data_IF_714891828931
#
_entry.id   IF_714891828931
#
_cell.length_a   1.000
_cell.length_b   1.000
_cell.length_c   1.000
_cell.angle_alpha   90.00
_cell.angle_beta   90.00
_cell.angle_gamma   90.00
#
_symmetry.space_group_name_H-M   'P 1'
#
loop_
_entity.id
_entity.type
_entity.pdbx_description
1 polymer ?
#
# COMPACT_ATOMS: atom_id res chain seq x y z
N UNK A 1 -19.17 6.72 6.34
CA UNK A 1 -18.76 7.83 7.32
C UNK A 1 -19.82 9.16 7.30
N UNK A 2 -20.89 9.44 8.14
CA UNK A 2 -21.65 10.43 7.89
C UNK A 2 -21.04 11.75 8.32
N UNK A 3 -20.39 12.74 7.30
CA UNK A 3 -20.22 14.07 7.55
C UNK A 3 -20.94 14.87 8.00
N UNK A 4 -21.06 15.19 8.91
CA UNK A 4 -21.63 16.14 10.29
C UNK A 4 -20.48 16.92 10.11
N UNK A 5 -19.98 17.89 9.51
CA UNK A 5 -19.50 18.70 9.71
C UNK A 5 -20.09 19.81 9.66
N UNK A 6 -21.34 19.83 10.20
CA UNK A 6 -21.97 21.20 11.14
C UNK A 6 -21.88 21.56 12.31
N UNK A 7 -21.07 22.95 12.99
CA UNK A 7 -21.12 23.33 14.16
C UNK A 7 -22.30 22.70 14.84
N UNK A 8 -22.38 21.51 15.57
CA UNK A 8 -23.37 21.16 16.50
C UNK A 8 -23.08 21.83 17.56
N UNK A 9 -24.48 22.53 17.88
CA UNK A 9 -24.76 22.95 19.38
C UNK A 9 -24.52 21.78 20.35
N UNK A 10 -24.49 22.18 21.14
CA UNK A 10 -24.47 21.66 22.77
C UNK A 10 -25.85 20.74 22.46
N UNK A 11 -27.25 21.38 22.22
CA UNK A 11 -28.67 20.66 21.77
C UNK A 11 -28.65 19.53 20.90
N UNK A 12 -27.70 19.99 19.62
CA UNK A 12 -27.65 19.00 19.02
C UNK A 12 -26.89 17.85 19.36
N UNK A 13 -26.00 17.74 19.32
CA UNK A 13 -25.22 16.54 20.43
C UNK A 13 -25.59 15.91 21.37
N UNK A 14 -26.39 16.59 22.17
CA UNK A 14 -27.57 16.05 23.27
C UNK A 14 -28.39 15.06 22.64
N UNK A 15 -29.21 15.58 21.55
CA UNK A 15 -30.30 14.94 21.07
C UNK A 15 -29.78 13.91 20.26
N UNK A 16 -28.50 14.04 19.15
CA UNK A 16 -27.78 12.57 19.01
C UNK A 16 -27.52 11.65 19.71
N UNK A 17 -26.59 11.78 21.05
CA UNK A 17 -26.29 11.01 22.10
C UNK A 17 -27.65 10.35 22.50
N UNK A 18 -28.43 10.71 22.42
CA UNK A 18 -29.70 10.30 23.44
C UNK A 18 -30.44 9.53 22.34
N UNK A 19 -30.06 9.59 20.92
CA UNK A 19 -30.74 8.59 20.09
C UNK A 19 -30.08 7.92 19.93
N UNK A 20 -28.65 7.56 20.22
CA UNK A 20 -27.63 6.43 19.80
C UNK A 20 -27.51 5.73 20.53
N UNK A 21 -27.17 6.28 22.09
CA UNK A 21 -26.89 5.76 23.39
C UNK A 21 -26.97 4.26 23.70
N UNK A 22 -28.74 4.05 23.50
CA UNK A 22 -29.81 2.38 23.12
C UNK A 22 -28.98 1.31 22.38
N UNK A 23 -28.03 1.80 21.41
CA UNK A 23 -27.58 1.08 20.16
C UNK A 23 -26.14 0.77 20.48
N UNK A 24 -25.01 1.77 21.42
CA UNK A 24 -23.73 1.78 21.16
C UNK A 24 -23.34 0.40 22.13
N UNK A 25 -22.19 -0.02 21.51
CA UNK A 25 -21.57 -1.16 22.08
C UNK A 25 -20.13 -0.23 22.54
N UNK A 26 -19.48 -0.29 23.85
CA UNK A 26 -18.12 0.08 24.10
C UNK A 26 -16.79 0.45 24.08
N UNK A 27 -16.92 0.19 22.98
CA UNK A 27 -15.53 -0.14 21.77
C UNK A 27 -15.36 1.08 21.08
N UNK A 28 -15.98 1.81 21.36
CA UNK A 28 -15.46 3.43 20.72
C UNK A 28 -14.96 4.51 21.45
N UNK A 29 -14.18 5.31 20.75
CA UNK A 29 -13.43 6.37 21.51
C UNK A 29 -14.10 7.73 20.48
N UNK A 30 -14.29 8.81 21.48
CA UNK A 30 -15.15 9.71 20.63
C UNK A 30 -14.06 11.05 20.76
N UNK A 31 -14.25 11.30 19.86
CA UNK A 31 -13.44 13.03 19.94
C UNK A 31 -14.20 14.26 20.08
N UNK A 32 -14.09 14.79 20.97
CA UNK A 32 -14.60 16.35 21.24
C UNK A 32 -14.26 17.41 21.26
N UNK A 33 -14.99 18.16 20.54
CA UNK A 33 -14.42 19.70 20.52
C UNK A 33 -14.68 20.17 21.64
N UNK A 34 -14.10 21.55 21.57
CA UNK A 34 -14.16 22.64 23.07
C UNK A 34 -15.54 22.57 23.47
N UNK A 35 -16.16 22.94 22.68
CA UNK A 35 -17.77 23.34 23.02
C UNK A 35 -18.37 22.19 23.89
N UNK A 36 -18.22 20.68 23.77
CA UNK A 36 -19.11 19.88 24.42
C UNK A 36 -18.50 18.49 25.10
N UNK A 37 -17.06 19.25 24.72
CA UNK A 37 -16.30 18.28 25.68
C UNK A 37 -16.25 18.26 27.13
N UNK A 38 -16.57 19.63 27.69
CA UNK A 38 -16.71 20.09 28.94
C UNK A 38 -18.09 20.73 29.57
N UNK A 39 -19.71 20.20 28.45
CA UNK A 39 -20.09 20.40 28.10
C UNK A 39 -21.55 19.90 29.46
N UNK A 40 -21.65 20.18 30.56
CA UNK A 40 -22.70 19.34 32.03
C UNK A 40 -23.36 18.92 31.42
N UNK A 41 -24.33 19.12 30.25
CA UNK A 41 -25.64 18.83 29.39
C UNK A 41 -25.15 17.37 29.31
N UNK A 42 -24.06 17.42 28.64
CA UNK A 42 -23.52 16.06 27.92
C UNK A 42 -23.40 15.02 28.87
N UNK A 43 -22.36 15.30 29.58
CA UNK A 43 -21.97 14.60 31.24
C UNK A 43 -23.22 13.98 31.77
N UNK A 44 -24.35 14.36 31.88
CA UNK A 44 -25.30 14.25 32.29
C UNK A 44 -26.49 13.57 32.22
N UNK A 45 -26.08 13.27 30.80
CA UNK A 45 -27.35 12.03 30.35
C UNK A 45 -27.04 11.36 30.57
N UNK A 46 -28.30 10.40 31.06
CA UNK A 46 -28.25 8.78 31.59
C UNK A 46 -27.54 7.92 30.58
N UNK A 47 -26.65 7.15 31.02
CA UNK A 47 -26.14 6.32 30.39
C UNK A 47 -24.69 6.80 29.47
N UNK A 48 -24.14 7.79 29.36
CA UNK A 48 -23.20 8.77 28.68
C UNK A 48 -22.01 7.95 29.06
N UNK A 49 -21.97 7.28 30.22
CA UNK A 49 -20.92 6.63 30.73
C UNK A 49 -20.72 4.83 29.88
N UNK A 50 -21.52 4.66 29.09
CA UNK A 50 -21.37 2.88 28.06
C UNK A 50 -20.99 3.58 27.12
N UNK A 51 -20.67 4.65 26.46
CA UNK A 51 -20.81 4.90 24.97
C UNK A 51 -19.14 4.67 24.90
N UNK A 52 -18.24 4.36 25.23
CA UNK A 52 -16.74 4.25 25.64
C UNK A 52 -15.93 5.69 26.31
N UNK A 53 -14.59 5.74 25.80
CA UNK A 53 -13.81 6.49 25.73
C UNK A 53 -14.19 8.19 25.60
N UNK A 54 -14.00 9.11 26.11
CA UNK A 54 -14.24 10.46 24.89
C UNK A 54 -12.94 11.29 25.53
N UNK A 55 -12.46 11.69 24.44
CA UNK A 55 -11.07 12.52 24.25
C UNK A 55 -11.29 13.62 23.93
N UNK A 56 -11.80 14.79 25.03
CA UNK A 56 -11.59 16.32 24.84
C UNK A 56 -10.87 16.98 24.43
N UNK A 57 -11.17 18.13 23.81
CA UNK A 57 -10.40 19.12 23.81
C UNK A 57 -10.49 20.16 24.40
N UNK A 58 -10.04 20.58 25.47
CA UNK A 58 -10.77 21.89 26.62
C UNK A 58 -9.21 23.01 26.45
N UNK A 59 -10.01 24.66 26.33
CA UNK A 59 -9.04 25.62 26.24
C UNK A 59 -8.36 25.69 27.81
N UNK A 60 -7.40 25.49 28.25
CA UNK A 60 -6.62 25.99 29.73
C UNK A 60 -7.24 27.31 30.32
N UNK A 61 -7.98 26.55 31.35
CA UNK A 61 -9.18 27.21 32.29
C UNK A 61 -7.45 27.71 32.99
N UNK A 62 -7.72 29.31 33.12
CA UNK A 62 -7.00 30.01 34.62
C UNK A 62 -7.57 30.31 35.54
N UNK A 63 -8.17 30.33 36.44
CA UNK A 63 -9.36 31.12 36.90
C UNK A 63 -7.91 32.35 37.79
N UNK A 64 -9.04 33.45 37.22
CA UNK A 64 -8.82 35.04 37.26
C UNK A 64 -9.70 35.12 38.76
N UNK A 65 -9.16 36.09 39.20
CA UNK A 65 -9.53 36.62 40.65
C UNK A 65 -10.40 37.94 40.49
N UNK A 66 -11.63 38.35 41.01
CA UNK A 66 -12.39 38.88 41.34
C UNK A 66 -13.67 38.86 40.01
N UNK A 67 -13.42 38.53 39.14
CA UNK A 67 -14.83 38.57 37.97
C UNK A 67 -15.68 38.09 38.60
N UNK A 68 -15.80 36.60 39.95
CA UNK A 68 -16.96 36.14 40.66
C UNK A 68 -17.42 37.37 41.18
N UNK A 69 -16.49 38.45 41.94
CA UNK A 69 -16.90 39.64 42.77
C UNK A 69 -17.44 40.87 41.89
N UNK A 70 -17.02 41.22 40.60
CA UNK A 70 -17.37 41.74 39.45
C UNK A 70 -18.59 41.56 38.96
N UNK A 71 -18.96 40.20 38.78
CA UNK A 71 -20.65 39.65 38.26
C UNK A 71 -21.16 39.52 39.27
N UNK A 72 -21.06 39.24 40.72
CA UNK A 72 -22.29 39.54 41.64
C UNK A 72 -22.13 41.14 42.30
N UNK A 73 -21.51 42.12 41.59
CA UNK A 73 -22.09 43.32 41.63
C UNK A 73 -22.52 44.21 40.25
N UNK A 74 -22.05 43.83 39.35
CA UNK A 74 -23.24 43.79 37.84
C UNK A 74 -24.79 43.10 38.14
N UNK A 75 -24.72 41.93 38.68
CA UNK A 75 -25.83 41.37 39.11
C UNK A 75 -26.75 42.22 40.19
N UNK A 76 -26.10 42.68 40.87
CA UNK A 76 -26.86 43.94 42.40
C UNK A 76 -26.97 44.68 41.50
N UNK A 77 -25.69 45.96 41.09
CA UNK A 77 -26.75 46.82 40.09
C UNK A 77 -27.81 46.90 39.17
N UNK A 78 -27.70 45.59 38.55
CA UNK A 78 -28.82 45.52 37.48
C UNK A 78 -30.37 45.19 38.23
N UNK A 79 -30.14 44.55 39.41
CA UNK A 79 -30.90 44.41 39.99
C UNK A 79 -31.74 45.49 41.07
N UNK A 80 -30.96 46.60 41.06
CA UNK A 80 -31.29 47.70 41.50
C UNK A 80 -32.11 48.70 40.88
N UNK A 81 -32.16 48.59 38.88
CA UNK A 81 -32.57 48.98 38.07
C UNK A 81 -33.79 48.66 38.05
N UNK A 82 -34.20 46.67 38.05
CA UNK A 82 -35.58 46.05 37.92
C UNK A 82 -36.32 46.01 39.23
N UNK A 83 -36.29 46.89 40.25
CA UNK A 83 -37.16 47.47 41.30
C UNK A 83 -38.66 48.29 40.75
N UNK A 84 -37.99 48.67 39.27
CA UNK A 84 -39.05 49.52 38.82
C UNK A 84 -39.87 49.26 37.54
N UNK A 85 -39.91 47.79 37.21
CA UNK A 85 -40.80 47.19 36.35
C UNK A 85 -40.38 45.60 36.35
N UNK A 86 -41.42 45.35 36.96
CA UNK A 86 -42.21 43.69 36.89
C UNK A 86 -43.06 42.94 36.22
N UNK A 87 -42.82 42.25 35.07
CA UNK A 87 -44.10 41.27 34.62
C UNK A 87 -43.36 39.76 34.23
N UNK A 88 -43.84 39.06 34.15
CA UNK A 88 -43.51 37.14 33.44
C UNK A 88 -43.79 37.03 32.13
N UNK A 89 -42.92 35.96 31.59
CA UNK A 89 -43.61 34.82 32.38
C UNK A 89 -42.32 33.27 31.39
N UNK A 90 -42.91 32.57 32.06
CA UNK A 90 -42.65 31.12 31.47
C UNK A 90 -40.97 30.86 31.08
N UNK A 91 -40.76 28.90 31.12
CA UNK A 91 -39.34 28.41 31.16
C UNK A 91 -39.85 27.19 30.89
N UNK A 92 -38.72 26.84 29.30
CA UNK A 92 -39.33 25.09 28.40
C UNK A 92 -37.62 24.84 29.02
N UNK A 93 -37.48 23.46 29.26
CA UNK A 93 -36.26 22.86 29.52
C UNK A 93 -34.74 22.89 29.18
N UNK A 94 -35.34 23.25 27.53
CA UNK A 94 -34.14 22.92 26.48
C UNK A 94 -34.04 24.07 25.75
N UNK A 95 -34.45 25.64 25.90
CA UNK A 95 -34.28 26.32 25.46
C UNK A 95 -33.99 27.83 25.92
N UNK A 96 -32.61 27.76 26.35
CA UNK A 96 -32.26 28.77 27.50
C UNK A 96 -31.39 29.96 26.29
N UNK A 97 -33.13 30.34 25.44
CA UNK A 97 -33.01 31.91 25.06
C UNK A 97 -33.39 32.56 26.38
N UNK A 98 -32.60 32.78 27.36
CA UNK A 98 -32.97 34.06 28.91
C UNK A 98 -31.87 35.22 28.53
N UNK A 99 -32.50 36.28 28.20
CA UNK A 99 -31.64 37.36 28.39
C UNK A 99 -30.87 37.23 29.34
N UNK A 100 -29.65 37.95 29.98
CA UNK A 100 -29.39 38.18 31.02
C UNK A 100 -29.88 39.29 32.05
N UNK A 101 -31.24 39.68 31.74
CA UNK A 101 -31.94 40.39 32.05
C UNK A 101 -32.87 39.42 32.92
N UNK A 102 -33.14 38.49 32.86
CA UNK A 102 -34.12 37.71 33.04
C UNK A 102 -33.52 36.78 34.22
N UNK A 103 -32.41 36.33 33.76
CA UNK A 103 -31.34 35.75 34.69
C UNK A 103 -31.47 36.44 36.32
N UNK A 104 -30.98 37.82 35.96
CA UNK A 104 -30.77 38.45 37.49
C UNK A 104 -31.65 38.47 38.20
N UNK A 105 -33.10 38.65 37.85
CA UNK A 105 -34.08 38.75 38.03
C UNK A 105 -35.03 37.62 38.71
N UNK A 106 -34.96 36.55 38.02
CA UNK A 106 -34.87 35.55 38.69
C UNK A 106 -34.35 34.33 40.30
N UNK A 107 -33.00 34.97 39.84
CA UNK A 107 -32.09 34.98 41.20
C UNK A 107 -31.85 33.17 40.71
N UNK A 108 -31.44 33.02 39.71
CA UNK A 108 -30.76 32.09 39.31
C UNK A 108 -29.15 32.03 39.85
N UNK A 109 -28.33 30.67 39.93
CA UNK A 109 -27.21 30.89 40.27
C UNK A 109 -26.21 30.68 39.32
N UNK A 110 -25.47 31.86 39.07
CA UNK A 110 -24.83 31.57 37.82
C UNK A 110 -23.43 30.83 38.13
N UNK A 111 -23.54 29.98 38.93
CA UNK A 111 -22.28 28.39 39.07
C UNK A 111 -22.34 27.84 38.13
N UNK A 112 -23.73 27.41 37.42
CA UNK A 112 -23.86 26.44 36.24
C UNK A 112 -23.48 27.60 34.98
N UNK A 113 -23.00 28.23 34.80
CA UNK A 113 -22.71 28.84 33.54
C UNK A 113 -21.47 28.83 32.77
N UNK A 114 -21.34 28.79 31.83
CA UNK A 114 -19.98 28.27 31.26
C UNK A 114 -19.04 29.22 31.50
N UNK A 115 -18.30 29.73 32.17
CA UNK A 115 -17.21 30.71 31.98
C UNK A 115 -16.19 30.75 31.21
N UNK A 116 -16.19 29.50 30.87
CA UNK A 116 -15.41 29.04 29.29
C UNK A 116 -14.84 29.83 28.27
N UNK A 117 -16.70 30.47 28.02
CA UNK A 117 -16.92 31.08 27.11
C UNK A 117 -16.83 33.03 27.08
N UNK A 118 -16.75 32.99 28.26
CA UNK A 118 -16.53 34.44 28.88
C UNK A 118 -15.28 34.74 28.84
N UNK A 119 -14.36 33.71 29.79
CA UNK A 119 -12.60 33.22 29.37
C UNK A 119 -11.97 33.92 28.13
N UNK A 120 -12.29 33.23 26.60
CA UNK A 120 -12.35 33.69 25.64
C UNK A 120 -12.73 34.98 24.99
N UNK A 121 -14.15 36.08 25.65
CA UNK A 121 -13.57 37.15 25.60
C UNK A 121 -12.61 37.69 25.90
N UNK A 122 -12.53 38.06 27.55
CA UNK A 122 -11.58 38.70 28.27
C UNK A 122 -10.06 38.09 27.73
N UNK A 123 -9.85 37.20 26.84
CA UNK A 123 -8.31 37.13 26.11
C UNK A 123 -8.77 38.20 25.08
N UNK A 124 -9.20 38.11 24.38
CA UNK A 124 -9.63 39.00 23.50
C UNK A 124 -9.19 40.13 23.78
N UNK A 125 -9.77 41.04 24.82
CA UNK A 125 -9.70 42.15 25.22
C UNK A 125 -8.40 42.20 25.64
N UNK A 126 -7.67 41.27 26.69
CA UNK A 126 -6.95 41.39 27.15
C UNK A 126 -5.56 41.34 26.10
N UNK A 127 -5.15 40.66 24.95
CA UNK A 127 -4.78 40.76 23.85
C UNK A 127 -4.85 41.91 23.51
N UNK A 128 -5.45 42.86 22.78
CA UNK A 128 -5.57 44.19 22.66
C UNK A 128 -4.98 45.14 23.33
N UNK A 129 -5.31 44.96 24.62
CA UNK A 129 -3.97 45.57 25.59
C UNK A 129 -3.13 45.25 26.18
N UNK A 130 -2.91 44.25 25.86
CA UNK A 130 -1.25 43.54 25.49
C UNK A 130 -0.36 44.01 24.53
N UNK A 131 -1.24 44.13 23.83
CA UNK A 131 -0.56 44.29 22.25
C UNK A 131 -0.59 46.30 22.20
N UNK A 132 -0.86 46.94 23.07
CA UNK A 132 -0.50 48.41 23.13
C UNK A 132 0.48 48.30 24.05
N UNK A 133 0.45 47.52 24.83
CA UNK A 133 1.58 47.69 26.24
C UNK A 133 2.60 46.82 25.70
N UNK A 134 2.62 46.19 24.95
CA UNK A 134 4.06 46.14 23.82
C UNK A 134 4.62 47.13 22.78
N UNK A 135 3.58 47.53 22.17
CA UNK A 135 3.80 49.01 21.65
C UNK A 135 4.73 49.92 22.93
N UNK A 136 4.36 49.76 23.81
CA UNK A 136 4.70 50.96 25.06
C UNK A 136 6.04 50.32 25.94
N UNK A 137 6.68 49.03 25.74
CA UNK A 137 7.90 48.49 25.75
C UNK A 137 8.57 48.76 27.30
N UNK A 138 7.97 47.16 27.70
CA UNK A 138 9.09 46.54 29.01
C UNK A 138 8.52 46.12 29.56
N UNK A 139 8.96 44.47 30.81
CA UNK A 139 9.91 43.89 30.48
C UNK A 139 10.18 42.96 31.43
N UNK A 140 9.96 41.36 31.60
CA UNK A 140 11.10 40.44 31.47
C UNK A 140 10.61 39.39 31.36
N UNK A 141 10.22 39.03 30.06
CA UNK A 141 10.83 38.18 29.34
C UNK A 141 11.10 36.80 29.40
N UNK A 142 10.27 36.03 30.62
CA UNK A 142 10.41 34.13 30.32
C UNK A 142 9.78 33.93 30.46
N UNK A 143 9.17 32.82 29.70
CA UNK A 143 8.25 31.65 30.17
C UNK A 143 8.23 30.48 29.27
N UNK A 144 7.94 29.27 30.71
CA UNK A 144 8.08 28.11 29.94
C UNK A 144 7.59 27.17 29.45
N UNK A 145 7.00 26.55 28.78
CA UNK A 145 6.80 25.77 27.97
C UNK A 145 6.63 24.07 28.18
N UNK A 146 5.81 23.92 28.60
CA UNK A 146 6.15 21.79 28.72
C UNK A 146 5.60 21.63 27.89
N UNK A 147 6.09 20.27 27.11
CA UNK A 147 5.63 19.24 26.44
C UNK A 147 4.66 18.09 27.04
N UNK A 148 3.26 17.40 26.49
CA UNK A 148 2.79 16.68 27.31
C UNK A 148 2.30 15.04 26.78
N UNK A 149 3.26 13.94 26.93
CA UNK A 149 3.13 13.08 25.95
C UNK A 149 1.86 12.56 25.72
N UNK A 150 1.46 12.43 25.02
CA UNK A 150 0.32 11.77 24.17
C UNK A 150 -0.08 9.96 24.85
N UNK A 151 -0.45 9.02 25.45
CA UNK A 151 -0.35 8.01 25.20
C UNK A 151 -1.04 7.27 24.15
N UNK A 152 -0.93 6.06 23.92
CA UNK A 152 -0.77 4.97 22.58
C UNK A 152 -2.59 5.13 22.21
N UNK A 153 -2.18 5.98 20.65
CA UNK A 153 -3.63 6.25 20.52
C UNK A 153 -3.99 4.99 19.47
N UNK A 154 -5.38 3.82 19.28
CA UNK A 154 -5.89 3.37 18.28
C UNK A 154 -5.70 4.05 17.01
N UNK A 155 -5.38 3.26 16.23
CA UNK A 155 -5.47 3.34 14.53
C UNK A 155 -6.67 3.10 13.72
N UNK A 156 -7.07 4.16 13.36
CA UNK A 156 -8.22 4.07 12.67
C UNK A 156 -7.93 4.32 11.14
N UNK A 157 -7.19 2.75 10.53
CA UNK A 157 -7.24 2.81 9.27
C UNK A 157 -8.54 1.85 8.50
N UNK A 158 -8.62 1.78 7.55
CA UNK A 158 -10.09 1.69 6.47
C UNK A 158 -9.01 -0.11 6.02
N UNK A 159 -7.91 0.21 5.34
CA UNK A 159 -7.45 -1.07 5.02
C UNK A 159 -6.26 -1.30 5.94
N UNK A 160 -5.70 -1.88 6.24
CA UNK A 160 -4.37 -2.46 6.77
C UNK A 160 -3.17 -2.52 5.12
N UNK A 161 -1.88 -2.26 5.60
CA UNK A 161 -0.65 -2.39 5.06
C UNK A 161 -0.44 -3.29 3.89
N UNK A 162 -0.93 -3.33 2.72
CA UNK A 162 -0.39 -4.68 1.96
C UNK A 162 1.34 -5.00 2.63
N UNK A 163 1.46 -6.55 2.14
CA UNK A 163 2.91 -7.18 2.23
C UNK A 163 3.17 -6.84 1.14
N UNK A 164 5.02 -7.25 1.04
CA UNK A 164 5.60 -7.36 -0.28
C UNK A 164 5.05 -8.44 -1.33
N UNK A 165 5.57 -8.06 -2.60
CA UNK A 165 5.01 -8.23 -3.65
C UNK A 165 3.28 -7.99 -3.48
N UNK A 166 2.75 -6.92 -3.12
CA UNK A 166 1.15 -6.96 -3.21
C UNK A 166 0.64 -5.95 -3.70
N UNK A 167 0.16 -4.63 -4.70
CA UNK A 167 -0.17 -3.49 -5.35
C UNK A 167 -1.36 -3.69 -4.86
N UNK A 168 -1.66 -2.09 -3.98
CA UNK A 168 -3.10 -1.73 -3.90
C UNK A 168 -4.28 -1.83 -4.89
N UNK A 169 -5.16 -2.48 -4.81
CA UNK A 169 -6.21 -2.26 -5.79
C UNK A 169 -7.33 -1.36 -4.82
N UNK A 170 -7.39 -0.23 -4.88
CA UNK A 170 -8.69 0.75 -5.00
C UNK A 170 -10.07 0.40 -4.77
N UNK A 171 -10.30 0.42 -3.77
CA UNK A 171 -12.04 -0.63 -3.68
C UNK A 171 -12.47 0.30 -2.48
N UNK A 172 -14.01 1.18 -3.19
CA UNK A 172 -14.80 1.85 -2.78
C UNK A 172 -14.52 3.80 -3.41
N UNK A 173 -15.37 4.34 -2.36
CA UNK A 173 -15.53 5.76 -2.81
C UNK A 173 -14.08 6.38 -2.45
N UNK A 174 -13.34 6.06 -1.19
CA UNK A 174 -12.21 6.14 -0.04
C UNK A 174 -11.26 5.76 -0.83
N UNK A 175 -10.05 6.87 -0.61
CA UNK A 175 -8.95 6.15 -1.35
C UNK A 175 -7.67 5.74 -0.55
N UNK A 176 -8.34 5.77 0.89
CA UNK A 176 -8.14 4.97 1.98
C UNK A 176 -8.54 3.61 2.43
N UNK A 177 -9.54 3.27 1.71
CA UNK A 177 -9.49 1.85 1.11
C UNK A 177 -9.47 1.20 0.05
N UNK A 178 -8.98 0.49 0.20
CA UNK A 178 -8.08 -1.11 -0.95
C UNK A 178 -7.31 -2.16 -0.58
N UNK A 179 -8.18 -2.50 -1.34
CA UNK A 179 -7.77 -4.47 -1.47
C UNK A 179 -6.35 -4.84 -1.74
N UNK A 180 -5.40 -5.99 -1.32
CA UNK A 180 -4.18 -6.06 -2.00
C UNK A 180 -4.29 -7.23 -2.84
N UNK A 181 -4.15 -7.08 -4.13
CA UNK A 181 -3.88 -7.71 -4.90
C UNK A 181 -2.17 -8.43 -5.31
N UNK A 182 -1.92 -9.00 -5.11
CA UNK A 182 -0.62 -10.05 -5.22
C UNK A 182 0.08 -9.52 -6.72
N UNK A 183 1.06 -9.19 -7.34
CA UNK A 183 1.03 -8.74 -8.00
C UNK A 183 1.66 -9.51 -9.15
N UNK A 184 1.27 -9.71 -10.94
CA UNK A 184 1.32 -11.28 -11.42
C UNK A 184 2.75 -11.87 -12.01
N UNK A 185 2.63 -12.66 -12.46
CA UNK A 185 4.32 -13.58 -12.63
C UNK A 185 4.86 -11.52 -13.79
N UNK A 186 6.26 -12.34 -13.58
CA UNK A 186 7.31 -11.45 -14.54
C UNK A 186 7.22 -9.58 -13.51
N UNK A 187 6.72 -9.39 -12.73
CA UNK A 187 6.70 -8.27 -12.11
C UNK A 187 6.69 -8.41 -10.78
N UNK A 188 7.48 -7.82 -9.85
CA UNK A 188 7.71 -7.37 -8.17
C UNK A 188 7.44 -6.14 -7.74
N UNK A 189 7.51 -6.57 -6.44
CA UNK A 189 6.99 -4.88 -5.72
C UNK A 189 7.70 -4.97 -4.08
N UNK A 190 8.58 -3.93 -4.25
CA UNK A 190 9.23 -3.74 -2.94
C UNK A 190 9.31 -3.29 -2.21
N UNK A 191 8.26 -2.11 -2.51
CA UNK A 191 7.92 -0.51 -1.61
C UNK A 191 6.31 -1.41 -0.65
N UNK A 192 5.88 -0.79 0.23
CA UNK A 192 4.11 -1.34 0.76
C UNK A 192 3.72 0.25 -0.06
N UNK A 193 2.40 0.40 0.01
CA UNK A 193 1.58 1.48 -0.74
C UNK A 193 1.89 1.97 -1.99
N UNK A 194 2.07 0.93 -3.15
CA UNK A 194 1.98 1.03 -4.50
C UNK A 194 0.98 0.42 -5.22
N UNK A 195 0.36 1.43 -6.23
CA UNK A 195 -1.10 0.80 -6.48
C UNK A 195 -0.29 -0.18 -7.78
N UNK A 196 1.27 -0.06 -8.24
CA UNK A 196 1.74 -0.74 -9.58
C UNK A 196 2.40 -1.58 -9.06
N UNK A 197 2.99 -2.53 -10.16
CA UNK A 197 4.26 -3.51 -9.71
C UNK A 197 5.01 -3.13 -10.91
N UNK A 198 6.43 -3.57 -10.41
CA UNK A 198 7.45 -3.23 -11.72
C UNK A 198 8.11 -4.18 -11.76
N UNK A 199 8.35 -3.97 -13.51
CA UNK A 199 8.69 -5.65 -14.37
C UNK A 199 9.96 -5.93 -13.99
N UNK A 200 10.29 -7.43 -14.32
CA UNK A 200 11.75 -7.48 -13.96
C UNK A 200 12.63 -7.23 -15.17
N UNK A 201 13.98 -6.63 -15.45
CA UNK A 201 14.57 -6.40 -16.45
C UNK A 201 14.84 -7.97 -17.37
N UNK A 202 15.75 -7.91 -18.18
CA UNK A 202 15.86 -8.99 -19.29
C UNK A 202 17.08 -10.19 -18.28
N UNK A 203 16.46 -11.36 -18.99
CA UNK A 203 17.00 -12.08 -18.22
C UNK A 203 16.70 -12.91 -16.57
N UNK A 204 15.69 -11.97 -15.99
CA UNK A 204 15.05 -12.33 -15.02
C UNK A 204 13.74 -12.27 -15.03
N UNK A 205 13.34 -13.06 -13.95
CA UNK A 205 11.82 -13.70 -13.64
C UNK A 205 11.50 -13.50 -12.41
N UNK A 206 10.01 -13.05 -11.97
CA UNK A 206 9.27 -13.60 -10.79
C UNK A 206 8.57 -14.29 -11.01
N UNK A 207 8.28 -15.14 -9.92
CA UNK A 207 7.12 -15.60 -9.48
C UNK A 207 5.36 -14.68 -9.50
N UNK A 208 4.23 -14.99 -9.52
CA UNK A 208 3.18 -14.12 -8.84
C UNK A 208 4.00 -13.79 -7.23
N UNK A 209 3.51 -12.95 -6.93
CA UNK A 209 3.46 -12.70 -5.09
C UNK A 209 4.79 -12.06 -4.92
N UNK A 210 5.64 -11.71 -6.09
CA UNK A 210 7.26 -11.71 -5.46
C UNK A 210 7.65 -10.39 -4.97
N UNK A 211 8.30 -10.21 -4.52
CA UNK A 211 9.29 -9.09 -3.42
C UNK A 211 10.80 -8.67 -4.16
N UNK A 212 11.09 -10.13 -5.68
CA UNK A 212 12.06 -9.66 -6.09
C UNK A 212 12.43 -10.30 -7.19
N UNK A 213 13.17 -10.00 -8.19
CA UNK A 213 13.44 -10.62 -9.20
C UNK A 213 14.51 -11.80 -9.60
N UNK A 214 14.13 -12.86 -9.66
CA UNK A 214 15.28 -14.24 -9.74
C UNK A 214 15.99 -14.14 -11.34
N UNK A 215 17.00 -14.26 -11.26
CA UNK A 215 17.71 -14.84 -12.71
C UNK A 215 16.96 -16.34 -13.40
N UNK A 216 16.70 -16.21 -14.81
CA UNK A 216 15.77 -17.14 -15.10
C UNK A 216 17.07 -18.41 -15.24
N UNK A 217 16.41 -19.63 -15.41
CA UNK A 217 17.33 -21.24 -15.43
C UNK A 217 17.02 -21.16 -16.93
N UNK A 218 18.60 -21.53 -17.63
CA UNK A 218 18.59 -22.15 -18.89
C UNK A 218 18.35 -23.40 -18.98
N UNK A 219 17.28 -23.81 -19.29
CA UNK A 219 16.89 -25.05 -19.91
C UNK A 219 17.69 -25.88 -21.25
N UNK A 220 18.56 -26.82 -21.09
CA UNK A 220 19.55 -27.35 -21.69
C UNK A 220 19.80 -28.83 -21.33
N UNK A 221 20.11 -29.74 -22.65
CA UNK A 221 20.74 -30.65 -22.28
C UNK A 221 21.84 -31.26 -21.54
N UNK A 222 22.11 -31.51 -20.22
CA UNK A 222 23.24 -31.58 -19.50
C UNK A 222 23.58 -33.46 -19.68
N UNK A 223 25.16 -33.04 -20.09
CA UNK A 223 25.73 -34.30 -20.47
C UNK A 223 25.59 -35.51 -19.19
N UNK A 224 24.97 -35.34 -18.25
CA UNK A 224 24.69 -36.43 -17.05
C UNK A 224 23.27 -36.96 -17.36
N UNK A 225 22.34 -36.50 -18.06
CA UNK A 225 21.48 -36.82 -18.16
C UNK A 225 21.09 -38.30 -18.92
N UNK A 226 20.05 -39.05 -18.23
CA UNK A 226 20.13 -40.11 -18.73
C UNK A 226 19.42 -40.46 -20.37
N UNK A 227 18.75 -39.32 -20.71
CA UNK A 227 18.11 -39.21 -22.09
C UNK A 227 19.55 -38.66 -22.97
N UNK A 228 20.48 -37.67 -22.70
CA UNK A 228 21.39 -37.70 -23.22
C UNK A 228 22.60 -38.32 -23.42
N UNK A 229 22.67 -39.39 -22.39
CA UNK A 229 23.66 -40.45 -22.74
C UNK A 229 22.92 -41.28 -23.48
N UNK A 230 21.77 -41.88 -23.38
CA UNK A 230 20.71 -42.60 -24.77
C UNK A 230 21.32 -41.73 -26.18
N UNK A 231 21.20 -40.88 -26.27
CA UNK A 231 21.34 -40.06 -27.29
C UNK A 231 23.00 -40.22 -27.60
N UNK A 232 24.26 -39.68 -26.75
CA UNK A 232 25.54 -39.89 -27.22
C UNK A 232 25.74 -41.42 -27.51
N UNK A 233 25.25 -42.56 -26.86
CA UNK A 233 25.50 -44.05 -27.21
C UNK A 233 25.21 -44.38 -28.93
N UNK A 234 23.49 -43.48 -28.99
CA UNK A 234 23.09 -44.01 -30.59
C UNK A 234 23.96 -43.02 -31.34
N UNK A 235 24.35 -41.79 -31.07
CA UNK A 235 25.06 -41.34 -31.72
C UNK A 235 26.71 -41.81 -32.11
N UNK A 236 27.07 -42.37 -31.07
CA UNK A 236 28.61 -43.18 -31.40
C UNK A 236 28.16 -44.23 -31.68
N UNK A 237 27.16 -45.09 -31.73
CA UNK A 237 27.01 -46.87 -32.78
C UNK A 237 26.59 -46.15 -34.56
N UNK A 238 25.92 -44.72 -34.47
CA UNK A 238 25.87 -44.37 -36.14
C UNK A 238 26.96 -43.40 -36.63
N UNK A 239 27.89 -43.27 -35.63
CA UNK A 239 29.16 -42.80 -35.98
C UNK A 239 30.13 -44.00 -36.51
N UNK A 240 30.22 -45.49 -35.53
CA UNK A 240 30.75 -46.24 -35.77
C UNK A 240 30.61 -46.88 -37.08
N UNK A 241 29.22 -46.92 -37.12
CA UNK A 241 28.83 -47.57 -38.71
C UNK A 241 29.11 -46.75 -39.37
N UNK A 242 28.98 -45.55 -39.70
CA UNK A 242 29.20 -44.62 -41.08
C UNK A 242 30.48 -44.38 -40.87
N UNK A 243 31.77 -44.38 -40.19
CA UNK A 243 32.99 -44.41 -40.08
C UNK A 243 33.51 -46.23 -40.98
N UNK A 244 32.90 -46.87 -40.36
CA UNK A 244 33.38 -48.24 -40.54
C UNK A 244 32.93 -48.87 -41.86
N UNK A 245 31.96 -47.94 -42.65
CA UNK A 245 31.64 -48.74 -43.66
C UNK A 245 32.48 -47.49 -44.56
N UNK A 246 32.75 -46.13 -44.57
CA UNK A 246 33.40 -45.51 -45.52
C UNK A 246 34.73 -45.68 -45.34
N UNK A 247 35.37 -46.02 -44.49
CA UNK A 247 37.15 -47.02 -44.14
C UNK A 247 36.56 -48.34 -45.23
N UNK A 248 35.56 -49.24 -45.16
CA UNK A 248 35.93 -50.30 -46.12
C UNK A 248 35.71 -49.53 -47.41
N UNK A 249 34.96 -48.84 -47.67
CA UNK A 249 34.58 -48.57 -49.11
C UNK A 249 35.89 -47.91 -49.94
N UNK A 250 36.65 -47.45 -48.69
CA UNK A 250 38.26 -46.33 -49.31
C UNK A 250 38.93 -48.01 -49.30
N UNK A 251 38.95 -48.98 -48.52
CA UNK A 251 40.17 -49.57 -48.70
C UNK A 251 39.78 -50.80 -49.35
N UNK A 252 38.77 -50.35 -50.37
CA UNK A 252 38.01 -51.35 -51.62
C UNK A 252 38.06 -50.50 -52.55
N UNK A 253 38.25 -49.54 -52.96
CA UNK A 253 37.91 -48.38 -54.30
C UNK A 253 37.90 -49.03 -55.15
N UNK A 254 38.97 -50.03 -55.47
CA UNK A 254 38.85 -50.89 -56.91
C UNK A 254 37.86 -51.67 -56.97
N UNK A 255 37.28 -52.55 -56.17
CA UNK A 255 36.54 -53.56 -56.58
C UNK A 255 35.22 -53.16 -56.92
N UNK A 256 34.58 -53.98 -58.12
CA UNK A 256 33.44 -53.43 -58.45
C UNK A 256 31.93 -53.34 -57.74
N UNK A 257 32.18 -53.85 -56.46
CA UNK A 257 30.95 -53.62 -55.65
C UNK A 257 31.05 -51.83 -55.02
N UNK A 258 31.65 -51.32 -55.38
CA UNK A 258 31.93 -49.90 -54.57
C UNK A 258 31.87 -48.93 -55.72
N UNK A 259 32.14 -49.36 -57.01
CA UNK A 259 31.94 -48.71 -58.30
C UNK A 259 30.39 -48.61 -58.58
N UNK A 260 30.04 -49.65 -58.63
CA UNK A 260 28.54 -50.49 -58.34
C UNK A 260 27.26 -49.64 -57.40
N UNK A 261 27.59 -49.02 -56.10
CA UNK A 261 27.52 -48.38 -55.17
C UNK A 261 27.29 -46.84 -55.13
N UNK A 262 28.22 -46.73 -56.24
CA UNK A 262 28.08 -45.12 -56.85
C UNK A 262 29.42 -44.59 -56.33
N UNK A 263 30.44 -45.00 -56.29
CA UNK A 263 32.19 -45.06 -55.62
C UNK A 263 32.00 -43.36 -55.17
N UNK A 264 32.60 -43.11 -55.66
CA UNK A 264 32.96 -41.10 -55.04
C UNK A 264 31.76 -40.71 -54.12
N UNK A 265 30.95 -40.59 -54.69
CA UNK A 265 29.57 -39.44 -54.71
C UNK A 265 29.22 -40.18 -52.72
N UNK A 266 29.25 -41.64 -53.12
CA UNK A 266 28.85 -42.56 -51.78
C UNK A 266 29.58 -41.88 -50.72
N UNK A 267 30.91 -42.41 -51.03
CA UNK A 267 31.82 -41.60 -50.13
C UNK A 267 31.35 -40.41 -49.55
N UNK A 268 31.18 -38.91 -50.61
CA UNK A 268 30.52 -37.77 -50.32
C UNK A 268 29.49 -37.77 -49.21
N UNK A 269 28.37 -38.55 -49.43
CA UNK A 269 27.39 -39.45 -48.90
C UNK A 269 27.39 -39.84 -47.15
N UNK A 270 28.74 -40.91 -47.07
CA UNK A 270 29.20 -41.05 -45.51
C UNK A 270 29.92 -39.83 -45.23
N UNK A 271 30.59 -39.29 -45.69
CA UNK A 271 31.13 -38.08 -45.50
C UNK A 271 29.84 -37.07 -44.83
N UNK A 272 29.07 -36.69 -45.74
CA UNK A 272 28.36 -35.50 -45.28
C UNK A 272 27.42 -36.09 -43.47
N UNK A 273 27.16 -37.64 -43.93
CA UNK A 273 26.22 -38.02 -42.83
C UNK A 273 27.28 -38.03 -41.27
N UNK A 274 28.65 -38.25 -41.33
CA UNK A 274 29.42 -38.77 -40.19
C UNK A 274 29.54 -37.00 -39.88
N UNK A 275 29.17 -36.14 -40.45
CA UNK A 275 29.56 -34.28 -40.28
C UNK A 275 28.17 -34.03 -39.83
N UNK A 276 27.47 -34.53 -40.21
CA UNK A 276 26.41 -33.87 -39.87
C UNK A 276 25.57 -34.71 -38.11
N UNK A 277 26.16 -36.19 -38.11
CA UNK A 277 25.89 -37.04 -36.92
C UNK A 277 26.95 -36.11 -35.56
N UNK A 278 28.12 -35.61 -36.00
CA UNK A 278 29.14 -34.51 -35.39
C UNK A 278 28.38 -33.78 -34.90
N UNK A 279 27.74 -33.03 -35.20
CA UNK A 279 27.15 -31.18 -35.30
C UNK A 279 26.26 -31.63 -34.26
N UNK A 280 25.24 -32.81 -34.08
CA UNK A 280 24.53 -33.20 -32.95
C UNK A 280 25.75 -32.82 -31.69
N UNK A 281 26.58 -32.73 -31.73
CA UNK A 281 27.59 -32.83 -30.21
C UNK A 281 27.47 -31.31 -29.67
N UNK A 282 27.13 -30.61 -30.70
CA UNK A 282 26.72 -28.97 -30.24
C UNK A 282 25.54 -28.65 -29.26
N UNK A 283 24.59 -30.33 -28.91
CA UNK A 283 23.06 -29.69 -28.92
C UNK A 283 23.37 -30.14 -27.33
N UNK A 284 24.68 -30.65 -27.03
CA UNK A 284 24.70 -31.06 -25.37
C UNK A 284 25.55 -29.83 -24.53
N UNK A 285 25.54 -29.78 -23.35
CA UNK A 285 25.99 -29.07 -22.45
C UNK A 285 25.41 -27.59 -22.40
N UNK A 286 26.09 -26.69 -22.11
CA UNK A 286 25.52 -25.11 -21.39
C UNK A 286 26.11 -24.69 -23.01
N UNK A 287 24.83 -23.66 -23.41
CA UNK A 287 25.23 -23.00 -24.56
C UNK A 287 26.15 -21.86 -24.72
N UNK A 288 26.81 -21.93 -25.85
CA UNK A 288 27.93 -21.33 -25.90
C UNK A 288 27.66 -20.51 -27.15
N UNK A 289 28.02 -19.18 -27.01
CA UNK A 289 27.86 -18.86 -28.84
C UNK A 289 28.38 -19.29 -29.71
N UNK A 290 29.95 -20.06 -30.16
CA UNK A 290 30.05 -21.04 -30.99
C UNK A 290 29.43 -21.99 -31.12
N UNK A 291 29.04 -22.75 -29.98
CA UNK A 291 28.31 -24.01 -30.19
C UNK A 291 26.84 -23.85 -30.77
N UNK A 292 26.00 -22.38 -30.51
CA UNK A 292 24.98 -22.06 -30.83
C UNK A 292 25.27 -22.02 -32.50
N UNK A 293 25.98 -21.14 -32.79
CA UNK A 293 26.22 -20.94 -34.91
C UNK A 293 26.14 -22.04 -35.32
N UNK A 294 27.51 -22.47 -34.95
CA UNK A 294 27.99 -24.27 -35.57
C UNK A 294 26.64 -25.32 -35.93
N UNK A 295 25.95 -25.62 -34.46
CA UNK A 295 25.27 -26.65 -34.70
C UNK A 295 24.43 -26.34 -35.64
N UNK A 296 23.52 -24.89 -36.07
CA UNK A 296 22.56 -24.80 -36.88
C UNK A 296 22.86 -25.11 -38.48
N UNK A 297 24.69 -24.49 -38.61
CA UNK A 297 24.83 -24.23 -39.97
C UNK A 297 25.47 -25.37 -40.00
N UNK A 298 26.23 -26.05 -39.38
CA UNK A 298 26.81 -26.82 -40.00
C UNK A 298 26.09 -28.44 -40.53
N UNK A 299 24.74 -28.70 -39.55
CA UNK A 299 23.90 -29.66 -39.93
C UNK A 299 23.09 -29.31 -41.16
N UNK A 300 22.79 -27.89 -41.13
CA UNK A 300 21.85 -27.78 -42.67
C UNK A 300 22.71 -27.95 -43.81
N UNK A 301 24.01 -27.33 -43.73
CA UNK A 301 24.86 -27.92 -44.87
C UNK A 301 25.22 -29.48 -45.33
N UNK A 302 25.65 -29.64 -44.22
CA UNK A 302 26.01 -31.43 -44.25
C UNK A 302 24.52 -32.32 -44.66
N UNK A 303 23.48 -32.01 -44.12
CA UNK A 303 21.83 -32.52 -44.63
C UNK A 303 21.60 -32.09 -46.23
N UNK A 304 22.19 -31.22 -46.55
CA UNK A 304 21.60 -30.61 -47.80
C UNK A 304 22.59 -31.19 -48.74
N UNK A 305 24.13 -31.60 -48.45
CA UNK A 305 24.98 -32.04 -49.36
C UNK A 305 24.56 -33.82 -49.36
N UNK A 306 24.36 -34.00 -48.06
CA UNK A 306 23.73 -35.50 -48.14
C UNK A 306 22.07 -35.92 -49.29
N UNK A 307 21.28 -34.82 -49.29
CA UNK A 307 20.75 -35.23 -50.04
C UNK A 307 21.01 -34.87 -51.72
N UNK A 308 21.60 -33.94 -51.52
CA UNK A 308 21.75 -33.69 -53.47
C UNK A 308 22.83 -35.31 -53.87
N UNK A 309 23.35 -35.67 -52.98
CA UNK A 309 24.10 -37.01 -53.45
C UNK A 309 23.01 -38.00 -53.66
N UNK A 310 21.98 -38.01 -52.94
CA UNK A 310 20.61 -39.01 -52.73
C UNK A 310 20.24 -38.90 -54.32
N UNK A 311 19.93 -37.51 -54.09
CA UNK A 311 18.28 -37.28 -55.48
C UNK A 311 19.79 -37.59 -56.72
N UNK A 312 21.40 -37.10 -56.60
CA UNK A 312 21.65 -37.33 -57.53
C UNK A 312 22.25 -39.05 -57.93
N UNK A 313 21.83 -39.55 -57.34
CA UNK A 313 22.28 -41.15 -57.49
C UNK A 313 20.41 -41.71 -57.63
N UNK A 314 19.39 -40.93 -57.20
CA UNK A 314 18.32 -41.43 -57.83
C UNK A 314 17.43 -41.23 -59.24
N UNK A 315 18.68 -40.98 -59.72
CA UNK A 315 18.13 -39.87 -61.17
C UNK A 315 19.09 -40.70 -62.16
N UNK A 316 20.47 -41.36 -61.59
CA UNK A 316 21.08 -42.14 -62.08
C UNK A 316 20.62 -43.43 -62.10
N UNK A 317 19.49 -44.16 -61.38
CA UNK A 317 19.46 -45.14 -61.66
C UNK A 317 18.44 -45.40 -62.45
#
# INVERSE_FOLDING_TARGET
MLSLSQQASDYDICIAYQAVIPTLKSDKVWIGTEDWSMATLVSGIPGISTIGTVLGVSVQYAPFSGFQDFENQAVSELRDISAVNSSSDMVVPCLQNTDLYTMATKRYSLENYDITSSFNVYKAVYAVAHALRQVLKCDSGQCEKTEVQAGQVPESRCSPECPYGYRQLQVGQHKCCFECMACPASTFLNKTGSTSCQSCAQGQWSPAESEACLNRTVLYLPWDAPLSLALLVLLALTLLLTLGTAALFLRNLTTPVVKSAGGRTCLLMLLSLTAASCSTLCHFGTPSQPACLLKQSLFLFSFTVCLACVTVRSFQV
#
